data_IF_828773170555
#
_entry.id   IF_828773170555
#
_cell.length_a   1.000
_cell.length_b   1.000
_cell.length_c   1.000
_cell.angle_alpha   90.00
_cell.angle_beta   90.00
_cell.angle_gamma   90.00
#
_symmetry.space_group_name_H-M   'P 1'
#
loop_
_entity.id
_entity.type
_entity.pdbx_description
1 polymer ?
#
# COMPACT_ATOMS: atom_id res chain seq x y z
N UNK A 1 18.07 -8.03 -9.38
CA UNK A 1 17.74 -6.88 -10.26
C UNK A 1 16.45 -6.84 -10.44
N UNK A 2 16.10 -5.51 -10.69
CA UNK A 2 14.58 -5.70 -10.89
C UNK A 2 14.18 -5.63 -12.39
N UNK A 3 13.34 -6.65 -12.38
CA UNK A 3 12.93 -7.46 -13.86
C UNK A 3 11.69 -6.24 -13.97
N UNK A 4 11.33 -5.58 -13.62
CA UNK A 4 10.10 -4.82 -14.03
C UNK A 4 10.64 -4.03 -15.15
N UNK A 5 11.54 -3.50 -15.14
CA UNK A 5 12.76 -2.96 -15.94
C UNK A 5 11.76 -1.22 -15.75
N UNK A 6 11.50 -1.13 -14.49
CA UNK A 6 11.35 0.07 -13.92
C UNK A 6 12.35 0.98 -13.68
N UNK A 7 12.42 2.25 -13.67
CA UNK A 7 13.39 3.18 -13.53
C UNK A 7 12.82 4.02 -12.30
N UNK A 8 13.37 4.16 -11.44
CA UNK A 8 13.00 4.74 -10.43
C UNK A 8 12.86 6.73 -10.90
N UNK A 9 12.06 7.73 -10.56
CA UNK A 9 12.15 9.08 -11.03
C UNK A 9 13.44 9.46 -10.65
N UNK A 10 14.18 10.18 -11.58
CA UNK A 10 15.66 10.85 -10.83
C UNK A 10 15.70 11.66 -9.68
N UNK A 11 16.84 11.31 -8.83
CA UNK A 11 16.79 12.05 -7.61
C UNK A 11 16.19 11.57 -6.13
N UNK A 12 15.24 10.11 -6.88
CA UNK A 12 14.01 9.70 -5.48
C UNK A 12 14.98 8.10 -5.39
N UNK A 13 15.34 8.20 -4.08
CA UNK A 13 16.06 6.82 -3.37
C UNK A 13 14.62 6.34 -2.57
N UNK A 14 13.64 5.37 -3.38
CA UNK A 14 12.32 5.28 -2.50
C UNK A 14 12.80 4.20 -1.16
N UNK A 15 12.65 4.85 -0.13
CA UNK A 15 13.08 3.65 1.19
C UNK A 15 11.40 2.89 1.60
N UNK A 16 12.01 1.69 1.88
CA UNK A 16 11.27 0.73 2.16
C UNK A 16 11.72 0.36 3.48
N UNK A 17 10.62 0.39 4.44
CA UNK A 17 10.72 -0.46 5.52
C UNK A 17 9.71 -1.65 6.06
N UNK A 18 10.11 -2.36 6.12
CA UNK A 18 9.62 -3.96 6.51
C UNK A 18 9.27 -3.98 7.93
N UNK A 19 7.89 -4.18 7.96
CA UNK A 19 7.03 -4.49 9.30
C UNK A 19 6.72 -5.55 9.57
N UNK A 20 6.82 -6.67 10.56
CA UNK A 20 5.79 -8.04 11.05
C UNK A 20 4.66 -7.61 11.04
N UNK A 21 3.62 -8.22 10.71
CA UNK A 21 2.47 -8.31 11.03
C UNK A 21 1.83 -9.40 11.76
N UNK A 22 2.44 -9.55 13.10
CA UNK A 22 1.97 -10.06 13.73
C UNK A 22 0.37 -11.27 13.90
N UNK A 23 -0.08 -10.95 13.77
CA UNK A 23 -1.98 -11.30 13.70
C UNK A 23 -2.25 -12.40 12.14
N UNK A 24 -1.17 -11.72 10.91
CA UNK A 24 -1.46 -12.38 10.02
C UNK A 24 -0.22 -13.04 9.70
N UNK A 25 1.01 -13.34 10.76
CA UNK A 25 2.11 -13.90 10.24
C UNK A 25 2.54 -13.76 9.23
N UNK A 26 3.08 -12.28 8.81
CA UNK A 26 3.26 -11.70 7.43
C UNK A 26 4.40 -10.44 7.62
N UNK A 27 5.27 -10.40 6.39
CA UNK A 27 5.74 -9.23 6.46
C UNK A 27 4.97 -8.43 5.38
N UNK A 28 5.01 -6.85 6.13
CA UNK A 28 4.17 -5.66 5.17
C UNK A 28 5.55 -5.13 5.01
N UNK A 29 5.55 -4.66 3.40
CA UNK A 29 6.38 -2.92 3.02
C UNK A 29 5.60 -2.23 3.12
N UNK A 30 6.42 -1.45 3.47
CA UNK A 30 6.01 -0.27 3.49
C UNK A 30 6.86 1.35 2.83
N UNK A 31 6.20 2.08 2.40
CA UNK A 31 6.85 3.11 1.49
C UNK A 31 6.25 4.62 1.60
N UNK A 32 7.09 5.73 2.05
CA UNK A 32 6.22 6.87 1.83
C UNK A 32 6.18 7.66 0.62
N UNK A 33 4.64 8.07 0.26
CA UNK A 33 4.89 9.00 -0.72
C UNK A 33 3.82 10.08 -0.68
N UNK A 34 3.85 11.38 -1.04
CA UNK A 34 3.76 12.20 -0.39
C UNK A 34 3.12 12.72 0.52
N UNK A 35 3.65 12.21 1.86
CA UNK A 35 3.39 12.05 3.44
C UNK A 35 1.97 11.29 2.67
N UNK A 36 2.07 9.98 2.82
CA UNK A 36 1.18 9.34 3.23
C UNK A 36 2.19 7.46 3.14
N UNK A 37 1.79 6.72 3.94
CA UNK A 37 2.40 5.90 4.21
C UNK A 37 1.68 4.73 3.42
N UNK A 38 1.98 3.92 2.08
CA UNK A 38 1.34 2.83 1.45
C UNK A 38 2.05 1.36 2.20
N UNK A 39 1.30 0.66 2.25
CA UNK A 39 1.65 -0.70 2.75
C UNK A 39 1.44 -2.16 1.52
N UNK A 40 2.36 -2.89 1.47
CA UNK A 40 2.25 -4.17 0.27
C UNK A 40 2.67 -5.50 1.65
N UNK A 41 1.98 -6.03 1.41
CA UNK A 41 2.22 -7.52 2.61
C UNK A 41 2.87 -8.35 1.25
N UNK A 42 3.60 -9.41 1.61
CA UNK A 42 5.14 -10.17 0.85
C UNK A 42 3.99 -11.26 0.64
N UNK A 43 3.16 -11.74 1.21
CA UNK A 43 2.83 -13.43 0.88
C UNK A 43 1.96 -13.48 -0.38
N UNK A 44 0.85 -12.70 -0.63
CA UNK A 44 0.28 -12.39 -1.64
C UNK A 44 0.17 -10.83 -2.40
N UNK A 45 0.96 -10.07 -1.89
CA UNK A 45 0.96 -8.75 -3.24
C UNK A 45 -0.17 -7.83 -2.83
N UNK A 46 -1.15 -8.27 -1.85
CA UNK A 46 -2.45 -7.07 -1.82
C UNK A 46 -1.72 -5.77 -0.77
N UNK A 47 -2.55 -4.57 -1.58
CA UNK A 47 -1.90 -3.18 -0.94
C UNK A 47 -2.98 -2.78 -0.06
N UNK A 48 -2.78 -1.81 0.55
CA UNK A 48 -3.45 -0.83 1.33
C UNK A 48 -4.00 -0.20 0.78
N UNK A 49 -5.27 -0.36 -0.34
CA UNK A 49 -6.17 -0.13 -1.28
C UNK A 49 -6.52 1.75 -0.83
N UNK A 50 -6.73 1.94 0.48
CA UNK A 50 -7.10 3.02 1.26
C UNK A 50 -5.91 4.26 0.99
N UNK A 51 -5.30 3.82 1.56
CA UNK A 51 -3.69 4.59 1.55
C UNK A 51 -3.29 4.83 -0.42
N UNK A 52 -3.06 4.20 -0.92
CA UNK A 52 -3.35 4.03 -2.31
C UNK A 52 -4.00 4.98 -2.95
N UNK A 53 -5.20 5.42 -2.49
CA UNK A 53 -6.07 5.99 -3.58
C UNK A 53 -6.11 7.36 -2.74
N UNK A 54 -5.19 7.72 -1.65
CA UNK A 54 -5.22 8.92 -0.88
C UNK A 54 -3.70 9.36 -1.88
N UNK A 55 -2.64 8.65 -1.76
CA UNK A 55 -1.69 9.03 -2.80
C UNK A 55 -2.18 9.59 -4.02
N UNK A 56 -2.85 9.17 -4.38
CA UNK A 56 -3.67 9.45 -6.11
C UNK A 56 -4.40 10.77 -5.51
N UNK A 57 -4.83 11.17 -4.56
CA UNK A 57 -5.63 12.48 -4.04
C UNK A 57 -6.99 12.43 -4.38
N UNK A 58 -7.42 11.25 -4.24
CA UNK A 58 -8.72 11.05 -4.77
C UNK A 58 -9.98 11.61 -3.51
N UNK A 59 -11.10 11.85 -4.09
CA UNK A 59 -12.05 12.59 -2.48
C UNK A 59 -12.11 11.90 -1.85
N UNK A 60 -12.75 11.89 -0.87
CA UNK A 60 -13.26 10.54 0.41
C UNK A 60 -14.44 9.41 -0.32
N UNK A 61 -15.47 10.45 -0.90
CA UNK A 61 -16.75 9.42 -1.59
C UNK A 61 -16.13 8.66 -3.15
N UNK A 62 -15.57 9.89 -3.50
CA UNK A 62 -14.93 8.65 -5.25
C UNK A 62 -14.33 7.34 -4.73
N UNK A 63 -13.15 7.66 -3.33
CA UNK A 63 -12.39 6.37 -2.99
C UNK A 63 -13.49 5.62 -2.04
N UNK A 64 -14.28 5.70 -1.26
CA UNK A 64 -15.39 4.88 -0.32
C UNK A 64 -16.14 4.35 -1.76
N UNK A 65 -16.25 4.44 -2.97
CA UNK A 65 -16.80 4.27 -4.03
C UNK A 65 -15.84 2.98 -4.68
N UNK A 66 -14.84 3.13 -5.33
CA UNK A 66 -13.82 2.57 -5.72
C UNK A 66 -13.17 1.30 -5.10
N UNK A 67 -12.98 1.76 -3.47
CA UNK A 67 -13.18 0.36 -2.74
C UNK A 67 -14.51 -0.79 -2.10
N UNK A 68 -15.86 0.00 -2.66
CA UNK A 68 -16.27 -0.67 -2.65
C UNK A 68 -17.15 -1.52 -3.88
N UNK A 69 -16.36 -0.83 -5.20
CA UNK A 69 -16.51 -1.62 -6.37
C UNK A 69 -15.12 -2.93 -6.52
N UNK A 70 -14.07 -2.63 -5.63
CA UNK A 70 -12.83 -3.93 -5.80
C UNK A 70 -14.03 -4.97 -5.09
N UNK A 71 -13.69 -5.87 -6.56
CA UNK A 71 -13.98 -7.10 -6.37
C UNK A 71 -13.12 -7.84 -5.70
N UNK A 72 -11.74 -7.91 -5.68
CA UNK A 72 -10.79 -8.38 -4.80
C UNK A 72 -10.50 -8.06 -3.80
N UNK A 73 -10.90 -7.89 -2.49
CA UNK A 73 -10.71 -6.79 -1.55
C UNK A 73 -10.83 -7.78 -0.23
N UNK A 74 -10.05 -7.16 0.75
CA UNK A 74 -10.00 -7.47 2.15
C UNK A 74 -10.13 -5.86 2.86
N UNK A 75 -10.72 -6.23 3.92
CA UNK A 75 -10.88 -5.32 4.66
C UNK A 75 -10.64 -5.31 6.13
N UNK A 76 -9.13 -4.41 6.41
CA UNK A 76 -8.14 -4.85 7.22
C UNK A 76 -8.71 -3.61 8.42
N UNK A 77 -8.92 -4.00 9.55
CA UNK A 77 -9.22 -2.80 10.49
C UNK A 77 -8.18 -2.41 11.47
N UNK A 78 -7.00 -3.26 11.56
CA UNK A 78 -6.12 -3.36 12.82
C UNK A 78 -4.95 -4.18 11.73
N UNK A 79 -3.81 -3.65 11.92
CA UNK A 79 -2.34 -3.73 11.88
C UNK A 79 -1.80 -2.77 11.34
N UNK A 80 -0.47 -3.36 10.53
CA UNK A 80 0.46 -2.20 9.85
C UNK A 80 -0.15 -2.03 8.38
N UNK A 81 -1.05 -2.56 7.71
CA UNK A 81 -1.76 -2.12 6.77
C UNK A 81 -2.89 -1.44 7.09
N UNK A 82 -2.98 -0.82 8.39
CA UNK A 82 -4.19 0.04 9.40
C UNK A 82 -3.49 1.53 8.97
N UNK A 83 -1.68 1.98 9.26
CA UNK A 83 -1.31 2.85 8.93
C UNK A 83 -1.17 3.43 7.96
#
# INVERSE_FOLDING_TARGET
>A
FDATGRIPPPGVKPRATAVWWEDEDVICFQVEAKGVCLARREDNHMVNGTKLLNVAGTTRGRRDGILKSEKTRVVVKVGPMDL
#
